data_IF_204844147970
#
_entry.id   IF_204844147970
#
_cell.length_a   1.000
_cell.length_b   1.000
_cell.length_c   1.000
_cell.angle_alpha   90.00
_cell.angle_beta   90.00
_cell.angle_gamma   90.00
#
_symmetry.space_group_name_H-M   'P 1'
#
loop_
_entity.id
_entity.type
_entity.pdbx_description
1 polymer ?
#
# COMPACT_ATOMS: atom_id res chain seq x y z
N UNK A 1 26.04 3.08 17.25
CA UNK A 1 25.28 1.92 17.21
C UNK A 1 23.95 1.48 18.10
N UNK A 2 22.81 2.36 17.78
CA UNK A 2 21.94 2.74 18.52
C UNK A 2 21.37 1.73 19.85
N UNK A 3 21.55 2.08 21.20
CA UNK A 3 20.82 1.52 22.06
C UNK A 3 19.02 1.49 21.67
N UNK A 4 18.61 0.28 21.43
CA UNK A 4 17.30 0.23 20.77
C UNK A 4 15.91 -0.44 21.96
N UNK A 5 16.25 1.13 23.21
CA UNK A 5 15.71 1.26 24.25
C UNK A 5 13.97 2.49 23.41
N UNK A 6 14.14 2.91 22.71
CA UNK A 6 13.02 3.92 22.07
C UNK A 6 12.77 3.61 20.54
N UNK A 7 11.58 2.86 20.26
CA UNK A 7 11.38 2.85 18.97
C UNK A 7 10.14 4.21 19.72
N UNK A 8 11.31 5.44 19.01
CA UNK A 8 10.52 6.65 19.27
C UNK A 8 9.07 6.67 18.48
N UNK A 9 8.06 6.90 19.45
CA UNK A 9 6.81 7.19 19.42
C UNK A 9 6.21 8.07 18.03
N UNK A 10 6.84 9.06 18.04
CA UNK A 10 7.00 10.29 17.42
C UNK A 10 7.59 9.96 15.89
N UNK A 11 8.49 8.80 15.96
CA UNK A 11 9.17 7.69 14.69
C UNK A 11 8.09 7.77 13.90
N UNK A 12 7.57 7.00 14.55
CA UNK A 12 6.54 5.44 14.05
C UNK A 12 5.59 6.85 13.65
N UNK A 13 4.97 7.54 14.38
CA UNK A 13 4.15 8.65 13.80
C UNK A 13 4.25 9.62 12.66
N UNK A 14 5.29 9.76 12.34
CA UNK A 14 5.92 10.37 11.50
C UNK A 14 6.15 9.95 10.06
N UNK A 15 6.39 8.55 10.86
CA UNK A 15 6.85 7.35 9.29
C UNK A 15 5.30 6.93 8.46
N UNK A 16 4.03 6.82 9.32
CA UNK A 16 2.62 6.25 9.21
C UNK A 16 2.61 7.82 8.34
N UNK A 17 2.29 8.73 8.49
CA UNK A 17 2.21 10.35 8.26
C UNK A 17 2.36 10.20 6.84
N UNK A 18 3.82 10.35 6.99
CA UNK A 18 4.62 10.36 5.59
C UNK A 18 4.02 9.07 4.79
N UNK A 19 4.09 7.86 4.76
CA UNK A 19 3.05 6.71 3.91
C UNK A 19 2.22 7.18 3.21
N UNK A 20 0.81 7.76 4.44
CA UNK A 20 0.13 8.29 4.33
C UNK A 20 -0.20 9.69 2.94
N UNK A 21 0.64 10.40 3.50
CA UNK A 21 0.77 11.47 2.54
C UNK A 21 1.25 10.92 0.79
N UNK A 22 1.93 10.11 0.54
CA UNK A 22 2.85 9.49 -0.24
C UNK A 22 1.98 8.42 -1.04
N UNK A 23 0.51 7.80 -0.45
CA UNK A 23 -0.30 7.12 -0.52
C UNK A 23 -1.32 7.80 -1.56
N UNK A 24 -1.64 9.09 -0.92
CA UNK A 24 -2.57 10.28 -1.09
C UNK A 24 -2.49 10.74 -2.46
N UNK A 25 -0.79 10.90 -2.49
CA UNK A 25 -0.33 11.56 -3.88
C UNK A 25 -0.72 10.05 -5.24
N UNK A 26 0.43 9.05 -5.22
CA UNK A 26 0.03 8.36 -5.69
C UNK A 26 -1.04 7.94 -6.55
N UNK A 27 -2.43 7.60 -5.18
CA UNK A 27 -3.54 6.62 -5.60
C UNK A 27 -4.17 7.99 -6.58
N UNK A 28 -4.19 9.19 -6.19
CA UNK A 28 -5.19 10.16 -6.37
C UNK A 28 -4.56 10.69 -8.05
N UNK A 29 -3.20 10.71 -8.29
CA UNK A 29 -2.85 11.07 -9.66
C UNK A 29 -2.97 9.68 -11.01
N UNK A 30 -3.00 8.72 -9.76
CA UNK A 30 -3.03 7.03 -10.50
C UNK A 30 -4.37 7.16 -10.99
N UNK A 31 -5.48 6.97 -10.42
CA UNK A 31 -7.35 7.25 -10.56
C UNK A 31 -7.40 8.71 -11.93
N UNK A 32 -7.05 9.52 -11.37
CA UNK A 32 -7.16 10.96 -12.48
C UNK A 32 -6.25 10.52 -13.98
N UNK A 33 -5.56 10.04 -13.85
CA UNK A 33 -4.38 9.61 -14.96
C UNK A 33 -5.18 8.43 -15.90
N UNK A 34 -5.88 7.71 -15.43
CA UNK A 34 -7.06 6.56 -16.09
C UNK A 34 -8.33 7.23 -16.87
N UNK A 35 -8.64 7.87 -15.24
CA UNK A 35 -10.24 8.61 -16.34
C UNK A 35 -9.90 9.68 -17.44
N UNK A 36 -8.62 10.21 -17.71
CA UNK A 36 -8.17 11.44 -18.41
C UNK A 36 -8.26 10.91 -19.91
N UNK A 37 -7.89 9.41 -19.80
CA UNK A 37 -7.88 9.00 -21.29
C UNK A 37 -9.29 8.09 -22.10
N UNK A 38 -10.41 8.58 -21.21
CA UNK A 38 -11.68 7.80 -22.04
C UNK A 38 -12.82 8.84 -22.04
N UNK A 39 -14.05 8.79 -22.47
CA UNK A 39 -14.87 9.68 -22.61
C UNK A 39 -15.54 9.57 -21.09
N UNK A 40 -16.50 10.94 -21.16
CA UNK A 40 -16.84 11.31 -19.56
C UNK A 40 -18.34 9.95 -19.29
N UNK A 41 -19.01 9.29 -20.87
CA UNK A 41 -19.56 8.29 -20.27
C UNK A 41 -18.77 7.12 -19.85
N UNK A 42 -17.69 6.72 -19.62
CA UNK A 42 -17.04 5.48 -19.49
C UNK A 42 -16.23 5.74 -18.12
N UNK A 43 -15.92 7.14 -17.84
CA UNK A 43 -15.18 7.67 -16.27
C UNK A 43 -16.01 6.39 -15.17
N UNK A 44 -17.07 5.89 -14.91
CA UNK A 44 -17.59 5.22 -13.85
C UNK A 44 -17.53 3.43 -13.95
N UNK A 45 -17.42 3.14 -15.34
CA UNK A 45 -16.55 1.79 -15.72
C UNK A 45 -15.08 1.90 -15.79
N UNK A 46 -14.48 2.47 -15.60
CA UNK A 46 -12.85 2.85 -15.54
C UNK A 46 -12.60 3.08 -14.42
N UNK A 47 -13.46 3.82 -13.12
CA UNK A 47 -13.36 3.64 -12.29
C UNK A 47 -13.60 3.17 -11.21
N UNK A 48 -14.49 1.97 -11.56
CA UNK A 48 -14.65 0.62 -10.95
C UNK A 48 -13.70 -0.57 -11.43
N UNK A 49 -13.09 -0.92 -12.92
CA UNK A 49 -12.13 -1.12 -13.17
C UNK A 49 -10.78 -1.24 -12.11
N UNK A 50 -10.22 0.05 -12.13
CA UNK A 50 -9.30 0.47 -11.15
C UNK A 50 -9.75 0.49 -9.66
N UNK A 51 -10.28 0.12 -9.01
CA UNK A 51 -10.67 0.09 -7.62
C UNK A 51 -10.48 -1.67 -8.02
N UNK A 52 -11.06 -2.42 -8.69
CA UNK A 52 -11.34 -3.34 -8.98
C UNK A 52 -9.83 -3.77 -8.42
N UNK A 53 -8.71 -3.41 -9.42
CA UNK A 53 -7.57 -3.82 -9.84
C UNK A 53 -6.74 -3.88 -8.43
N UNK A 54 -7.70 -2.37 -7.77
CA UNK A 54 -6.55 -2.23 -6.51
C UNK A 54 -7.12 -3.22 -5.29
N UNK A 55 -8.28 -4.12 -5.31
CA UNK A 55 -8.56 -5.04 -4.69
C UNK A 55 -8.15 -6.40 -5.09
N UNK A 56 -7.78 -6.47 -6.23
CA UNK A 56 -7.09 -7.30 -6.62
C UNK A 56 -5.39 -7.49 -5.79
N UNK A 57 -5.00 -5.99 -6.00
CA UNK A 57 -3.47 -6.11 -5.52
C UNK A 57 -3.11 -6.20 -3.91
N UNK A 58 -4.53 -5.40 -3.07
CA UNK A 58 -4.52 -5.96 -1.89
C UNK A 58 -4.57 -7.30 -1.40
N UNK A 59 -5.31 -8.46 -1.99
CA UNK A 59 -5.40 -9.58 -1.91
C UNK A 59 -4.46 -10.30 -2.16
N UNK A 60 -3.49 -9.79 -3.27
CA UNK A 60 -2.32 -10.53 -3.51
C UNK A 60 -0.99 -10.25 -2.16
N UNK A 61 -1.34 -8.28 -1.95
CA UNK A 61 -0.33 -8.07 -1.04
C UNK A 61 -0.41 -8.64 0.63
N UNK A 62 -1.78 -8.72 0.73
CA UNK A 62 -2.23 -9.54 2.03
C UNK A 62 -1.69 -10.87 2.27
N UNK A 63 -1.89 -11.71 1.00
CA UNK A 63 -1.46 -13.06 0.89
C UNK A 63 0.11 -13.34 1.02
N UNK A 64 0.76 -12.58 0.16
CA UNK A 64 2.25 -12.39 0.67
C UNK A 64 2.83 -12.27 1.42
N UNK A 65 2.11 -11.19 2.67
CA UNK A 65 2.62 -10.89 3.91
C UNK A 65 2.10 -11.80 4.72
N UNK A 66 1.12 -12.53 4.74
CA UNK A 66 0.76 -13.39 5.86
C UNK A 66 2.04 -14.65 5.49
N UNK A 67 1.84 -15.18 4.33
CA UNK A 67 3.15 -16.41 4.01
C UNK A 67 4.23 -15.67 4.60
N UNK A 68 4.75 -14.90 4.32
CA UNK A 68 5.95 -14.38 4.76
C UNK A 68 6.08 -14.18 6.70
N UNK A 69 4.63 -13.61 7.50
CA UNK A 69 4.62 -13.57 9.01
C UNK A 69 4.52 -15.31 9.44
N UNK A 70 3.77 -16.13 8.13
CA UNK A 70 3.63 -17.57 9.18
C UNK A 70 4.95 -17.99 9.17
N UNK A 71 5.87 -17.89 8.14
CA UNK A 71 7.08 -18.96 7.95
C UNK A 71 8.07 -18.12 9.11
N UNK A 72 8.08 -16.91 9.10
CA UNK A 72 9.33 -16.22 9.74
C UNK A 72 8.75 -16.01 11.16
N UNK A 73 8.13 -15.40 11.66
CA UNK A 73 7.38 -14.86 12.99
C UNK A 73 7.61 -16.20 14.32
N UNK A 74 6.81 -17.51 14.11
CA UNK A 74 7.12 -18.97 14.59
C UNK A 74 8.78 -19.22 14.83
N UNK A 75 9.29 -19.21 13.82
CA UNK A 75 10.47 -19.35 13.29
C UNK A 75 11.71 -18.56 14.55
N UNK A 76 11.42 -17.53 14.28
CA UNK A 76 12.20 -16.53 15.03
C UNK A 76 12.16 -16.25 16.35
N UNK A 77 10.49 -16.86 16.97
CA UNK A 77 10.29 -17.39 18.68
C UNK A 77 10.64 -18.77 18.71
N UNK A 78 11.18 -19.69 17.95
CA UNK A 78 11.65 -21.19 18.70
C UNK A 78 12.76 -20.57 18.63
N UNK A 79 13.69 -19.45 17.56
CA UNK A 79 15.47 -19.35 17.99
C UNK A 79 15.69 -18.49 19.31
N UNK A 80 14.90 -17.74 19.73
CA UNK A 80 15.17 -16.58 20.16
C UNK A 80 13.97 -16.40 22.07
N UNK A 81 13.20 -17.20 21.94
CA UNK A 81 12.36 -17.95 22.82
C UNK A 81 13.40 -18.42 24.10
N UNK A 82 13.35 -18.00 25.35
CA UNK A 82 14.11 -18.95 26.31
C UNK A 82 13.56 -20.10 26.65
N UNK A 83 14.04 -21.23 26.89
CA UNK A 83 13.88 -22.45 27.12
C UNK A 83 12.50 -22.60 27.78
N UNK A 84 12.13 -22.05 28.75
CA UNK A 84 11.23 -22.11 30.06
C UNK A 84 9.61 -21.33 28.63
N UNK A 85 10.16 -21.00 28.30
CA UNK A 85 9.30 -20.40 27.39
C UNK A 85 8.75 -20.70 25.77
N UNK A 86 9.82 -21.64 25.36
CA UNK A 86 9.43 -22.35 23.89
C UNK A 86 8.71 -22.85 23.54
N UNK A 87 7.81 -23.74 24.62
CA UNK A 87 6.50 -23.97 24.24
C UNK A 87 5.35 -22.94 24.67
N UNK A 88 5.50 -22.19 24.58
CA UNK A 88 4.61 -21.18 24.69
C UNK A 88 4.49 -20.46 22.57
N UNK A 89 5.44 -20.68 21.88
CA UNK A 89 5.72 -19.97 20.91
C UNK A 89 4.35 -19.76 19.74
N UNK A 90 3.63 -21.06 19.93
CA UNK A 90 2.32 -21.31 19.34
C UNK A 90 1.61 -20.48 19.60
N UNK A 91 1.15 -20.36 21.36
CA UNK A 91 0.27 -19.41 21.50
C UNK A 91 0.34 -18.30 21.42
N UNK A 92 1.34 -17.27 21.50
CA UNK A 92 2.02 -15.93 21.40
C UNK A 92 1.98 -16.15 19.66
N UNK A 93 2.40 -16.68 18.84
CA UNK A 93 1.85 -16.82 17.57
C UNK A 93 0.65 -16.11 17.60
N UNK A 94 -0.10 -17.43 17.97
CA UNK A 94 -1.93 -17.18 17.90
C UNK A 94 -2.44 -16.44 18.76
N UNK A 95 -1.84 -15.01 19.16
CA UNK A 95 -2.54 -13.70 19.71
C UNK A 95 -1.61 -13.29 20.37
N UNK A 96 -1.40 -11.86 19.92
CA UNK A 96 -0.86 -10.81 20.22
C UNK A 96 -1.30 -10.17 21.80
N UNK A 97 -2.45 -10.85 22.44
CA UNK A 97 -2.86 -10.23 23.42
C UNK A 97 -2.07 -11.58 24.68
N UNK A 98 -1.56 -13.11 24.40
CA UNK A 98 -0.76 -13.60 25.13
C UNK A 98 0.74 -13.01 25.24
N UNK A 99 1.28 -12.11 23.70
CA UNK A 99 2.55 -12.07 24.14
C UNK A 99 2.37 -10.74 25.22
N UNK A 100 1.14 -9.95 24.92
CA UNK A 100 1.24 -8.59 26.15
C UNK A 100 1.00 -8.80 27.67
N UNK A 101 0.87 -10.21 27.85
CA UNK A 101 0.68 -10.66 29.29
C UNK A 101 2.84 -10.49 29.75
N UNK A 102 3.41 -10.85 29.23
CA UNK A 102 5.27 -11.33 29.38
C UNK A 102 5.35 -9.31 29.98
N UNK A 103 6.17 -9.40 31.03
CA UNK A 103 6.30 -8.22 31.54
C UNK A 103 7.29 -6.94 30.65
N UNK A 104 7.44 -6.23 30.43
CA UNK A 104 8.07 -5.58 29.56
C UNK A 104 9.36 -5.43 30.13
N UNK A 105 10.66 -5.57 29.87
CA UNK A 105 12.18 -5.46 30.15
C UNK A 105 11.96 -7.15 30.36
N UNK A 106 11.50 -8.07 30.44
CA UNK A 106 11.65 -9.25 30.37
C UNK A 106 12.37 -10.15 29.66
N UNK A 107 13.45 -11.50 29.47
CA UNK A 107 13.96 -12.14 29.01
C UNK A 107 12.70 -12.13 27.64
N UNK A 108 11.35 -12.86 28.46
CA UNK A 108 10.58 -13.80 27.29
C UNK A 108 10.22 -12.50 26.79
N UNK A 109 9.53 -11.33 26.88
CA UNK A 109 9.30 -10.20 26.00
C UNK A 109 10.35 -9.50 24.92
N UNK A 110 11.48 -9.11 25.45
CA UNK A 110 12.67 -8.73 24.71
C UNK A 110 12.97 -9.80 23.31
N UNK A 111 12.63 -11.08 23.72
CA UNK A 111 12.82 -12.29 23.09
C UNK A 111 11.33 -12.25 21.87
N UNK A 112 10.47 -11.59 22.14
CA UNK A 112 9.30 -11.82 21.51
C UNK A 112 9.22 -9.96 20.57
N UNK A 113 9.57 -9.23 21.35
CA UNK A 113 9.91 -8.14 20.73
C UNK A 113 10.38 -8.19 19.57
N UNK A 114 12.38 -8.70 19.64
CA UNK A 114 13.02 -8.94 18.73
C UNK A 114 12.24 -9.90 17.72
N UNK A 115 11.89 -10.85 17.84
CA UNK A 115 10.88 -12.39 16.63
C UNK A 115 9.87 -10.87 16.01
N UNK A 116 9.41 -10.02 16.26
CA UNK A 116 8.35 -9.65 15.65
C UNK A 116 9.29 -8.33 14.94
N UNK A 117 9.95 -7.38 15.63
CA UNK A 117 10.56 -6.10 14.67
C UNK A 117 11.33 -7.28 13.82
N UNK A 118 12.21 -7.99 13.61
CA UNK A 118 12.78 -9.24 12.32
C UNK A 118 11.99 -9.62 11.44
N UNK A 119 10.89 -9.93 12.01
CA UNK A 119 9.85 -10.26 10.52
C UNK A 119 8.61 -9.10 10.14
N UNK A 120 8.97 -7.52 10.74
CA UNK A 120 8.01 -7.06 10.24
C UNK A 120 9.07 -6.10 9.47
N UNK A 121 10.55 -6.04 9.89
CA UNK A 121 11.34 -5.61 8.86
C UNK A 121 11.55 -6.51 7.69
N UNK A 122 11.23 -8.07 7.48
CA UNK A 122 11.12 -8.46 6.19
C UNK A 122 10.26 -8.44 5.57
N UNK A 123 8.56 -7.58 6.20
CA UNK A 123 7.52 -7.46 5.59
C UNK A 123 7.69 -6.07 4.66
N UNK A 124 8.69 -5.23 5.48
CA UNK A 124 8.65 -3.98 5.29
C UNK A 124 9.74 -3.74 3.64
N UNK A 125 10.59 -4.83 3.76
CA UNK A 125 11.66 -4.94 2.56
C UNK A 125 10.76 -5.22 1.51
N UNK A 126 9.87 -6.75 1.47
CA UNK A 126 8.76 -7.40 0.60
C UNK A 126 7.91 -6.30 -0.17
N UNK A 127 7.62 -5.18 0.89
CA UNK A 127 6.46 -4.09 0.53
C UNK A 127 7.14 -3.23 -0.37
N UNK A 128 8.69 -2.67 -0.12
CA UNK A 128 9.60 -1.67 -0.87
C UNK A 128 10.03 -2.93 -1.81
N UNK A 129 10.45 -3.64 -2.12
CA UNK A 129 10.62 -4.26 -3.36
C UNK A 129 9.42 -4.60 -4.55
N UNK A 130 8.40 -4.71 -3.53
CA UNK A 130 7.11 -4.65 -4.93
C UNK A 130 6.77 -3.25 -5.78
N UNK A 131 7.17 -2.14 -4.71
CA UNK A 131 7.21 -0.63 -5.32
C UNK A 131 8.10 -0.05 -6.79
N UNK A 132 9.49 -0.93 -6.62
CA UNK A 132 10.53 -0.61 -7.28
C UNK A 132 9.90 -1.00 -8.47
N UNK A 133 9.33 -1.69 -9.21
CA UNK A 133 8.51 -2.11 -10.60
C UNK A 133 7.38 -0.89 -10.73
N UNK A 134 6.60 -0.22 -9.94
CA UNK A 134 6.08 0.70 -9.81
C UNK A 134 6.87 2.06 -10.41
N UNK A 135 7.91 2.34 -10.08
CA UNK A 135 8.82 3.39 -10.47
C UNK A 135 9.33 3.63 -11.68
N UNK A 136 9.80 1.81 -11.88
CA UNK A 136 9.97 1.54 -13.85
C UNK A 136 8.86 2.09 -14.27
N UNK A 137 7.49 1.64 -13.90
CA UNK A 137 6.32 1.69 -15.37
C UNK A 137 6.07 3.02 -15.12
N UNK A 138 6.05 3.87 -14.13
CA UNK A 138 6.17 5.35 -14.10
C UNK A 138 6.45 6.10 -15.47
N UNK A 139 8.01 5.50 -15.96
CA UNK A 139 8.74 5.96 -16.73
C UNK A 139 8.07 5.83 -17.90
N UNK A 140 7.08 4.72 -17.96
CA UNK A 140 6.54 4.52 -19.60
C UNK A 140 4.77 5.00 -19.47
N UNK A 141 4.53 5.71 -18.39
CA UNK A 141 3.66 6.43 -18.49
C UNK A 141 3.04 7.39 -19.50
N UNK A 142 2.41 7.76 -20.19
CA UNK A 142 2.57 8.62 -21.32
C UNK A 142 1.43 9.97 -20.76
N UNK A 143 2.29 11.18 -20.94
CA UNK A 143 1.91 12.23 -20.61
C UNK A 143 0.25 12.55 -21.34
N UNK A 144 -0.19 13.04 -20.49
CA UNK A 144 -2.14 13.59 -20.78
C UNK A 144 -2.13 14.89 -20.63
N UNK A 145 -2.09 15.70 -21.78
CA UNK A 145 -2.62 17.04 -21.40
C UNK A 145 -4.09 17.08 -21.58
N UNK A 146 -4.44 17.58 -20.62
CA UNK A 146 -6.11 17.72 -20.12
C UNK A 146 -7.17 18.82 -20.82
N UNK A 147 -5.95 19.86 -21.02
CA UNK A 147 -6.29 21.13 -21.66
C UNK A 147 -6.73 21.05 -23.41
N UNK A 148 -6.08 20.47 -24.07
CA UNK A 148 -6.23 19.98 -25.68
C UNK A 148 -7.52 19.77 -25.95
N UNK A 149 -7.68 18.66 -25.00
CA UNK A 149 -9.03 17.58 -24.95
C UNK A 149 -10.08 18.22 -24.35
N UNK A 150 -10.26 19.32 -24.04
CA UNK A 150 -11.37 19.89 -23.48
C UNK A 150 -11.93 20.59 -25.12
N UNK A 151 -10.64 21.70 -25.23
CA UNK A 151 -11.02 22.62 -26.14
C UNK A 151 -11.13 21.93 -27.54
N UNK A 152 -10.72 20.96 -28.09
CA UNK A 152 -11.27 20.57 -28.78
C UNK A 152 -12.31 19.80 -29.37
N UNK A 153 -12.74 19.31 -28.17
CA UNK A 153 -14.16 18.47 -27.98
C UNK A 153 -15.42 19.74 -28.03
N UNK A 154 -14.91 21.07 -26.56
CA UNK A 154 -15.80 22.13 -27.15
C UNK A 154 -15.87 22.70 -28.95
N UNK A 155 -14.94 22.88 -29.39
CA UNK A 155 -14.65 23.41 -30.79
C UNK A 155 -15.69 22.37 -31.70
N UNK A 156 -15.60 21.32 -31.62
CA UNK A 156 -16.18 20.25 -32.43
C UNK A 156 -17.92 20.61 -32.05
N UNK A 157 -17.94 20.21 -31.21
CA UNK A 157 -19.85 20.59 -30.33
C UNK A 157 -20.09 22.23 -30.94
N UNK A 158 -19.36 22.95 -30.93
CA UNK A 158 -19.93 24.20 -31.19
C UNK A 158 -20.28 24.38 -33.00
N UNK A 159 -19.01 24.00 -33.53
CA UNK A 159 -18.99 23.46 -35.15
C UNK A 159 -20.19 22.62 -35.38
N UNK A 160 -20.56 21.71 -34.66
CA UNK A 160 -21.71 20.54 -35.07
C UNK A 160 -23.46 21.47 -34.80
N UNK A 161 -22.93 22.17 -33.56
CA UNK A 161 -24.55 23.22 -33.27
C UNK A 161 -24.91 24.45 -34.34
N UNK A 162 -23.55 24.96 -34.66
CA UNK A 162 -23.69 26.23 -35.71
C UNK A 162 -24.20 25.60 -37.17
N UNK A 163 -23.63 24.26 -37.75
CA UNK A 163 -23.97 23.62 -38.61
C UNK A 163 -25.10 23.16 -39.01
N UNK A 164 -26.12 22.34 -37.94
CA UNK A 164 -27.03 22.60 -37.63
C UNK A 164 -28.20 23.06 -37.50
N UNK A 165 -27.92 24.54 -37.24
CA UNK A 165 -28.29 25.81 -37.36
C UNK A 165 -28.49 26.27 -38.36
N UNK A 166 -27.42 26.45 -39.56
CA UNK A 166 -27.70 26.57 -40.82
C UNK A 166 -28.09 25.83 -41.45
N UNK A 167 -28.18 24.69 -41.44
CA UNK A 167 -29.13 23.30 -42.14
C UNK A 167 -30.83 23.61 -41.84
N UNK A 168 -31.30 24.06 -41.44
CA UNK A 168 -32.37 24.59 -40.51
C UNK A 168 -33.17 26.20 -41.18
N UNK A 169 -32.66 26.63 -41.71
CA UNK A 169 -32.63 28.09 -42.12
C UNK A 169 -32.98 27.41 -43.79
#
# INVERSE_FOLDING_TARGET
MGDGKTGNEAAFVTAKSLIGIGRGFYQTAAQVSVQAVVSRQEVSVVTAVFFASMSIGGAIGTSVAGAIWRSNLPRKLSEYLPDEAKGQAKSIFGSIVVAQKYPVGGSVRMAIDRSYRESQRLLAIAAISALAPMVVIMFFLKNVHLDERQTAKEEGEREMGEQKKGDAE
#
